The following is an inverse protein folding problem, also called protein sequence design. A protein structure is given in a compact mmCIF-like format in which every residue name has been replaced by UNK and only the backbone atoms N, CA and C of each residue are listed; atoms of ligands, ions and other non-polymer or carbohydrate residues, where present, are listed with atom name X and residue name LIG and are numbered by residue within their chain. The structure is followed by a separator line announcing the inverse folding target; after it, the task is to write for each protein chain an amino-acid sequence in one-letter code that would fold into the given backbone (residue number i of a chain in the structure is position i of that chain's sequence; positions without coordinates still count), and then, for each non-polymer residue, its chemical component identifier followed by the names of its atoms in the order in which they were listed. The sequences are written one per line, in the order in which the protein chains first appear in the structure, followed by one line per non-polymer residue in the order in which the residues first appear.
data_IF_816687828275
#
_entry.id   IF_816687828275
#
_cell.length_a   1.000
_cell.length_b   1.000
_cell.length_c   1.000
_cell.angle_alpha   90.00
_cell.angle_beta   90.00
_cell.angle_gamma   90.00
#
_symmetry.space_group_name_H-M   'P 1'
#
loop_
_entity.id
_entity.type
_entity.pdbx_description
1 polymer ?
#
# COMPACT_ATOMS: atom_id res chain seq x y z
N UNK A 1 34.03 -32.69 39.08
CA UNK A 1 32.96 -33.49 38.96
C UNK A 1 31.79 -32.14 38.38
N UNK A 2 32.33 -31.24 37.51
CA UNK A 2 31.39 -29.99 37.64
C UNK A 2 31.27 -29.49 35.95
N UNK A 3 31.80 -30.21 34.87
CA UNK A 3 31.97 -29.86 33.73
C UNK A 3 31.24 -30.71 32.81
N UNK A 4 30.81 -32.24 32.96
CA UNK A 4 29.57 -32.92 33.00
C UNK A 4 27.92 -32.76 33.34
N UNK A 5 27.99 -31.54 34.18
CA UNK A 5 26.44 -31.10 34.63
C UNK A 5 26.02 -29.91 33.48
N UNK A 6 27.19 -28.88 32.98
CA UNK A 6 26.80 -27.90 32.37
C UNK A 6 26.71 -28.20 30.85
N UNK A 7 26.65 -29.35 30.14
CA UNK A 7 26.44 -29.64 28.76
C UNK A 7 24.90 -30.51 28.55
N UNK A 8 24.64 -31.16 30.07
CA UNK A 8 22.94 -32.01 29.96
C UNK A 8 21.89 -30.68 30.17
N UNK A 9 22.08 -29.42 30.95
CA UNK A 9 21.15 -28.12 31.01
C UNK A 9 21.27 -27.64 29.43
N UNK A 10 21.95 -27.92 28.32
CA UNK A 10 21.94 -27.04 27.00
C UNK A 10 21.19 -27.72 26.06
N UNK A 11 21.28 -29.43 26.46
CA UNK A 11 20.20 -30.11 25.39
C UNK A 11 19.11 -30.66 26.21
N UNK A 12 18.51 -30.50 27.54
CA UNK A 12 17.32 -30.18 28.14
C UNK A 12 16.60 -28.90 27.41
N UNK A 13 17.21 -27.88 26.92
CA UNK A 13 16.46 -26.45 26.55
C UNK A 13 16.46 -26.79 24.86
N UNK A 14 16.69 -27.58 24.13
CA UNK A 14 16.58 -27.38 23.19
C UNK A 14 14.81 -28.75 22.42
N UNK A 15 14.56 -29.35 23.05
CA UNK A 15 13.22 -30.71 22.74
C UNK A 15 11.72 -30.42 22.96
N UNK A 16 11.71 -29.21 23.98
CA UNK A 16 10.19 -29.37 23.98
C UNK A 16 9.22 -27.70 23.17
N UNK A 17 9.60 -27.21 22.33
CA UNK A 17 8.60 -26.39 21.90
C UNK A 17 8.32 -26.53 20.11
N UNK A 18 8.73 -27.73 19.53
CA UNK A 18 8.30 -28.19 18.43
C UNK A 18 6.77 -29.34 18.20
N UNK A 19 6.19 -28.33 18.43
CA UNK A 19 4.47 -29.48 18.36
C UNK A 19 3.34 -28.76 18.69
N UNK A 20 3.25 -27.55 17.94
CA UNK A 20 2.07 -26.72 18.20
C UNK A 20 1.84 -25.39 17.05
N UNK A 21 2.01 -26.07 16.07
CA UNK A 21 1.36 -25.49 14.77
C UNK A 21 -0.21 -25.91 14.34
N UNK A 22 -1.39 -25.88 15.13
CA UNK A 22 -2.40 -25.96 14.90
C UNK A 22 -2.35 -25.17 13.91
N UNK A 23 -2.96 -25.75 12.82
CA UNK A 23 -3.71 -25.11 11.27
C UNK A 23 -4.84 -24.48 11.87
N UNK A 24 -4.56 -23.34 12.02
CA UNK A 24 -6.33 -22.71 11.81
C UNK A 24 -6.61 -22.97 10.94
N UNK A 25 -8.39 -23.10 10.68
CA UNK A 25 -9.17 -23.12 8.91
C UNK A 25 -8.97 -21.46 8.92
N UNK A 26 -9.03 -21.63 7.73
CA UNK A 26 -8.40 -19.75 7.01
C UNK A 26 -9.54 -19.66 6.38
N UNK A 27 -10.72 -18.78 7.44
CA UNK A 27 -11.99 -18.52 6.36
C UNK A 27 -11.89 -18.18 5.40
N UNK A 28 -12.50 -18.56 4.41
CA UNK A 28 -12.52 -17.88 2.97
C UNK A 28 -13.13 -16.80 2.99
N UNK A 29 -12.69 -15.71 2.99
CA UNK A 29 -12.88 -14.23 2.91
C UNK A 29 -13.42 -13.99 1.35
N UNK A 30 -15.17 -14.39 1.85
CA UNK A 30 -15.57 -13.81 0.76
C UNK A 30 -15.87 -12.32 0.08
N UNK A 31 -14.89 -12.21 -0.62
CA UNK A 31 -15.31 -10.16 -1.07
C UNK A 31 -15.90 -9.93 -2.40
N UNK A 32 -16.93 -9.93 -1.26
CA UNK A 32 -18.40 -8.87 -2.04
C UNK A 32 -17.77 -8.02 -2.81
N UNK A 33 -17.83 -8.06 -4.09
CA UNK A 33 -17.21 -7.11 -5.13
C UNK A 33 -17.85 -5.89 -4.68
N UNK A 34 -17.38 -4.99 -4.33
CA UNK A 34 -17.85 -3.64 -4.17
C UNK A 34 -17.21 -3.30 -5.57
N UNK A 35 -18.33 -2.67 -6.15
CA UNK A 35 -17.82 -1.83 -7.46
C UNK A 35 -17.39 -0.14 -7.03
N UNK A 36 -16.59 -0.11 -6.49
CA UNK A 36 -16.26 0.79 -6.07
C UNK A 36 -16.09 2.20 -7.08
N UNK A 37 -17.27 2.62 -6.51
CA UNK A 37 -16.94 3.88 -8.43
C UNK A 37 -15.87 5.12 -7.88
N UNK A 38 -14.78 4.46 -8.28
CA UNK A 38 -13.37 5.30 -8.50
C UNK A 38 -13.93 6.63 -8.69
N UNK A 39 -14.13 7.95 -7.85
CA UNK A 39 -14.14 9.27 -8.11
C UNK A 39 -13.50 9.72 -9.38
N UNK A 40 -13.76 9.52 -10.91
CA UNK A 40 -13.28 9.48 -11.99
C UNK A 40 -12.41 11.58 -11.13
N UNK A 41 -11.57 11.78 -11.19
CA UNK A 41 -10.32 12.46 -11.01
C UNK A 41 -10.27 13.50 -12.42
N UNK A 42 -11.50 14.02 -12.66
CA UNK A 42 -11.48 14.83 -14.13
C UNK A 42 -10.67 15.93 -13.24
N UNK A 43 -9.57 16.24 -14.20
CA UNK A 43 -9.33 17.68 -13.88
C UNK A 43 -9.60 18.89 -15.26
N UNK A 44 -10.42 19.56 -14.71
CA UNK A 44 -11.21 20.44 -15.82
C UNK A 44 -9.98 21.20 -16.90
N UNK A 45 -10.18 20.75 -18.00
CA UNK A 45 -9.64 21.24 -19.06
C UNK A 45 -10.15 22.60 -19.70
N UNK A 46 -8.73 23.44 -19.98
CA UNK A 46 -9.53 24.29 -20.56
C UNK A 46 -8.37 24.73 -21.28
N UNK A 47 -9.10 24.26 -23.20
CA UNK A 47 -8.66 24.26 -24.62
C UNK A 47 -7.95 25.36 -24.97
N UNK A 48 -6.78 25.42 -24.99
CA UNK A 48 -6.04 26.78 -26.29
C UNK A 48 -6.19 28.15 -25.73
N UNK A 49 -6.59 28.54 -23.92
CA UNK A 49 -6.83 29.66 -23.58
C UNK A 49 -6.10 29.67 -22.19
N UNK A 50 -4.65 30.11 -22.34
CA UNK A 50 -3.85 30.08 -21.20
C UNK A 50 -4.05 31.25 -20.42
N UNK A 51 -4.52 32.03 -21.17
CA UNK A 51 -4.64 33.80 -19.62
C UNK A 51 -6.25 32.77 -19.39
N UNK A 52 -7.05 32.58 -19.60
CA UNK A 52 -7.96 31.97 -18.64
C UNK A 52 -7.57 30.86 -17.47
N UNK A 53 -6.93 29.72 -18.29
CA UNK A 53 -6.45 29.19 -17.01
C UNK A 53 -5.72 29.62 -15.72
N UNK A 54 -4.66 30.78 -16.16
CA UNK A 54 -3.84 31.15 -15.41
C UNK A 54 -4.84 32.16 -14.25
N UNK A 55 -5.85 33.12 -14.74
CA UNK A 55 -6.75 33.63 -14.02
C UNK A 55 -7.23 32.67 -12.59
N UNK A 56 -7.86 31.83 -13.66
CA UNK A 56 -8.75 30.71 -12.65
C UNK A 56 -7.68 29.64 -11.63
N UNK A 57 -6.54 29.86 -11.87
CA UNK A 57 -5.52 28.93 -10.94
C UNK A 57 -5.08 29.51 -10.03
N UNK A 58 -4.73 31.00 -10.42
CA UNK A 58 -4.90 32.16 -9.40
C UNK A 58 -5.93 32.11 -8.26
N UNK A 59 -6.88 32.78 -8.60
CA UNK A 59 -8.16 32.72 -7.75
C UNK A 59 -8.40 31.33 -6.94
N UNK A 60 -7.65 30.16 -7.46
CA UNK A 60 -8.24 28.87 -6.43
C UNK A 60 -6.83 28.69 -5.71
N UNK A 61 -5.66 29.44 -5.74
CA UNK A 61 -4.33 28.77 -5.35
C UNK A 61 -3.84 27.71 -5.84
N UNK A 62 -4.36 27.14 -7.05
CA UNK A 62 -3.48 25.88 -7.46
C UNK A 62 -2.84 25.66 -8.64
N UNK A 63 -2.12 25.03 -8.75
CA UNK A 63 -0.65 24.92 -9.85
C UNK A 63 -1.59 24.75 -11.14
N UNK A 64 -1.14 24.81 -12.41
CA UNK A 64 -1.29 24.51 -13.21
C UNK A 64 -0.49 23.53 -14.20
N UNK A 65 -1.49 22.45 -14.96
CA UNK A 65 -1.13 21.59 -15.64
C UNK A 65 -0.71 22.04 -17.36
N UNK A 66 -0.03 22.05 -18.24
CA UNK A 66 -0.01 22.21 -19.45
C UNK A 66 0.11 20.86 -20.26
N UNK A 67 -0.64 20.55 -21.04
CA UNK A 67 -0.19 19.70 -22.30
C UNK A 67 0.75 20.57 -23.77
N UNK A 68 1.44 20.33 -24.50
CA UNK A 68 1.93 20.97 -25.26
C UNK A 68 2.48 20.11 -26.19
N UNK A 69 1.66 19.81 -27.32
CA UNK A 69 2.27 18.99 -28.50
C UNK A 69 2.17 19.50 -29.91
N UNK A 70 2.77 18.89 -30.61
CA UNK A 70 2.59 19.30 -32.19
C UNK A 70 2.88 18.38 -33.01
N UNK A 71 2.78 18.22 -34.06
CA UNK A 71 1.85 17.62 -35.12
C UNK A 71 3.80 16.97 -35.97
N UNK A 72 4.69 17.44 -35.49
CA UNK A 72 5.69 17.29 -36.38
C UNK A 72 6.47 16.14 -35.90
#
# INVERSE_FOLDING_TARGET
MHAARSLALIAALALTASAAHAAAPRAAATHAAVTAHEPKYVVPWIADDYARALAEARARHVPIFIEAWAPW
#
